data_IF_244011658733
#
_entry.id   IF_244011658733
#
_cell.length_a   1.000
_cell.length_b   1.000
_cell.length_c   1.000
_cell.angle_alpha   90.00
_cell.angle_beta   90.00
_cell.angle_gamma   90.00
#
_symmetry.space_group_name_H-M   'P 1'
#
loop_
_entity.id
_entity.type
_entity.pdbx_description
1 polymer ?
#
# COMPACT_ATOMS: atom_id res chain seq x y z
N UNK A 1 11.57 -26.93 -3.79
CA UNK A 1 11.90 -28.14 -3.62
C UNK A 1 10.62 -29.04 -5.12
N UNK A 2 12.10 -29.64 -5.73
CA UNK A 2 11.29 -30.51 -6.99
C UNK A 2 10.50 -31.23 -6.21
N UNK A 3 9.62 -31.66 -6.93
CA UNK A 3 8.50 -33.25 -6.85
C UNK A 3 9.42 -34.53 -6.49
N UNK A 4 9.83 -35.09 -4.93
CA UNK A 4 10.24 -36.17 -4.97
C UNK A 4 9.84 -37.80 -5.40
N UNK A 5 10.26 -38.20 -6.47
CA UNK A 5 9.67 -39.22 -6.66
C UNK A 5 9.25 -40.15 -7.72
N UNK A 6 9.78 -38.81 -9.27
CA UNK A 6 10.07 -39.71 -10.58
C UNK A 6 8.78 -39.52 -10.84
N UNK A 7 7.60 -39.51 -10.60
CA UNK A 7 6.45 -38.47 -11.09
C UNK A 7 6.24 -37.10 -12.15
N UNK A 8 7.34 -37.29 -12.49
CA UNK A 8 8.08 -36.14 -13.54
C UNK A 8 7.00 -35.77 -14.44
N UNK A 9 6.10 -34.35 -13.91
CA UNK A 9 5.59 -33.27 -14.87
C UNK A 9 4.56 -34.01 -16.29
N UNK A 10 4.16 -35.07 -16.39
CA UNK A 10 3.74 -36.28 -17.30
C UNK A 10 2.45 -36.35 -17.24
N UNK A 11 2.05 -36.03 -15.91
CA UNK A 11 0.75 -36.69 -15.28
C UNK A 11 -0.17 -35.21 -14.62
N UNK A 12 0.37 -33.94 -14.82
CA UNK A 12 -0.52 -32.66 -14.72
C UNK A 12 -2.09 -33.13 -15.30
N UNK A 13 -3.12 -32.56 -14.75
CA UNK A 13 -4.11 -33.40 -15.31
C UNK A 13 -4.36 -32.18 -17.10
N UNK A 14 -5.13 -33.02 -18.05
CA UNK A 14 -5.55 -32.13 -18.90
C UNK A 14 -6.10 -30.49 -18.36
N UNK A 15 -6.04 -29.41 -19.05
CA UNK A 15 -6.44 -27.84 -19.13
C UNK A 15 -8.06 -28.53 -18.83
N UNK A 16 -8.84 -28.98 -19.16
CA UNK A 16 -10.01 -29.05 -18.91
C UNK A 16 -10.53 -29.90 -17.59
N UNK A 17 -9.45 -30.65 -17.33
CA UNK A 17 -9.47 -31.41 -16.41
C UNK A 17 -9.20 -30.31 -15.13
N UNK A 18 -8.35 -29.82 -15.05
CA UNK A 18 -7.84 -28.61 -14.58
C UNK A 18 -8.72 -27.62 -13.90
N UNK A 19 -9.51 -27.04 -15.53
CA UNK A 19 -10.72 -26.24 -15.21
C UNK A 19 -11.61 -26.73 -13.92
N UNK A 20 -12.03 -28.22 -14.63
CA UNK A 20 -13.36 -29.04 -13.48
C UNK A 20 -13.02 -29.13 -12.00
N UNK A 21 -11.33 -29.50 -11.86
CA UNK A 21 -11.27 -29.28 -10.45
C UNK A 21 -11.11 -28.33 -9.74
N UNK A 22 -10.89 -26.95 -10.24
CA UNK A 22 -10.76 -25.75 -9.94
C UNK A 22 -12.09 -25.38 -9.72
N UNK A 23 -13.08 -25.58 -10.50
CA UNK A 23 -14.58 -25.59 -10.16
C UNK A 23 -15.33 -25.99 -9.41
N UNK A 24 -14.39 -27.53 -8.69
CA UNK A 24 -14.88 -27.97 -7.79
C UNK A 24 -14.32 -27.41 -6.36
N UNK A 25 -12.98 -27.33 -6.52
CA UNK A 25 -12.46 -26.80 -5.40
C UNK A 25 -12.87 -25.77 -4.83
N UNK A 26 -13.28 -24.58 -5.81
CA UNK A 26 -14.29 -23.03 -5.35
C UNK A 26 -15.46 -23.88 -4.18
N UNK A 27 -16.21 -24.60 -5.30
CA UNK A 27 -17.31 -24.79 -5.17
C UNK A 27 -17.04 -25.93 -3.19
N UNK A 28 -16.23 -26.59 -3.38
CA UNK A 28 -15.87 -27.00 -1.96
C UNK A 28 -15.42 -26.13 -1.06
N UNK A 29 -14.65 -25.10 -1.17
CA UNK A 29 -14.40 -23.96 -0.50
C UNK A 29 -15.60 -22.94 0.10
N UNK A 30 -16.86 -22.80 -0.87
CA UNK A 30 -17.59 -22.45 -0.56
C UNK A 30 -18.62 -23.01 0.37
N UNK A 31 -18.78 -24.01 0.44
CA UNK A 31 -19.47 -24.99 1.40
C UNK A 31 -18.70 -24.94 3.03
N UNK A 32 -17.58 -24.94 2.62
CA UNK A 32 -16.91 -25.12 3.89
C UNK A 32 -16.37 -23.57 4.18
N UNK A 33 -16.66 -22.26 3.85
CA UNK A 33 -16.44 -20.70 3.98
C UNK A 33 -16.70 -20.88 6.01
N UNK A 34 -17.72 -21.16 6.52
CA UNK A 34 -17.92 -20.76 7.83
C UNK A 34 -16.97 -21.38 8.73
N UNK A 35 -16.07 -22.74 8.26
CA UNK A 35 -15.55 -23.24 9.01
C UNK A 35 -13.64 -23.23 8.96
N UNK A 36 -13.72 -22.54 8.13
CA UNK A 36 -12.68 -21.79 7.21
C UNK A 36 -12.49 -20.91 8.16
N UNK A 37 -13.49 -19.60 8.28
CA UNK A 37 -13.58 -18.46 8.97
C UNK A 37 -13.12 -18.76 10.07
N UNK A 38 -13.67 -20.00 10.55
CA UNK A 38 -13.54 -20.14 12.59
C UNK A 38 -12.11 -20.50 12.45
N UNK A 39 -11.73 -21.84 11.78
CA UNK A 39 -10.37 -21.69 11.92
C UNK A 39 -9.14 -21.05 12.26
N UNK A 40 -9.41 -20.08 10.63
CA UNK A 40 -8.81 -19.06 10.52
C UNK A 40 -8.55 -18.08 11.60
N UNK A 41 -9.87 -17.99 12.43
CA UNK A 41 -9.69 -16.48 13.03
C UNK A 41 -9.05 -17.09 14.32
N UNK A 42 -8.58 -18.58 14.54
CA UNK A 42 -7.90 -19.23 15.83
C UNK A 42 -6.70 -19.02 15.06
N UNK A 43 -5.90 -19.27 14.12
CA UNK A 43 -4.70 -18.87 13.70
C UNK A 43 -4.45 -17.55 13.84
N UNK A 44 -5.52 -16.57 13.43
CA UNK A 44 -4.78 -15.11 13.59
C UNK A 44 -4.92 -14.52 14.48
N UNK A 45 -5.04 -15.14 15.97
CA UNK A 45 -4.97 -14.83 17.33
C UNK A 45 -3.38 -15.00 17.61
N UNK A 46 -3.62 -15.64 16.99
CA UNK A 46 -1.61 -16.36 17.61
C UNK A 46 -0.82 -16.34 16.64
N UNK A 47 -0.54 -15.37 15.73
CA UNK A 47 0.27 -15.76 14.77
C UNK A 47 1.82 -15.81 14.85
N UNK A 48 2.61 -15.10 15.57
CA UNK A 48 4.01 -15.75 16.28
C UNK A 48 3.43 -17.28 16.48
N UNK A 49 2.79 -17.85 17.08
CA UNK A 49 2.82 -18.95 17.98
C UNK A 49 2.93 -20.00 16.37
N UNK A 50 1.76 -19.83 15.69
CA UNK A 50 1.85 -20.33 14.05
C UNK A 50 2.67 -20.65 13.24
N UNK A 51 3.47 -19.20 12.78
CA UNK A 51 3.71 -19.15 11.84
C UNK A 51 5.27 -18.19 11.98
N UNK A 52 5.74 -18.58 13.30
CA UNK A 52 6.79 -18.03 13.74
C UNK A 52 7.24 -16.33 13.96
N UNK A 53 8.11 -16.15 14.51
CA UNK A 53 8.40 -14.60 14.69
C UNK A 53 8.56 -13.30 13.55
N UNK A 54 8.92 -13.98 12.61
CA UNK A 54 9.32 -13.48 11.84
C UNK A 54 7.99 -13.22 10.56
N UNK A 55 6.85 -13.58 10.91
CA UNK A 55 5.61 -13.48 10.06
C UNK A 55 5.46 -12.08 10.23
N UNK A 56 5.22 -11.52 8.76
CA UNK A 56 4.68 -10.25 8.49
C UNK A 56 3.37 -10.39 9.11
N UNK A 57 2.95 -9.33 9.88
CA UNK A 57 1.22 -8.94 10.34
C UNK A 57 0.04 -8.84 9.22
N UNK A 58 0.79 -8.28 8.23
CA UNK A 58 0.15 -8.26 6.62
C UNK A 58 -0.22 -9.09 5.96
N UNK A 59 0.72 -10.56 6.24
CA UNK A 59 0.37 -11.84 6.05
C UNK A 59 -0.33 -12.75 6.71
N UNK A 60 -0.67 -12.31 7.56
CA UNK A 60 -1.19 -13.33 8.35
C UNK A 60 -2.81 -13.51 8.37
N UNK A 61 -3.49 -13.01 7.75
CA UNK A 61 -4.75 -13.66 7.08
C UNK A 61 -4.50 -14.66 5.80
N UNK A 62 -3.70 -14.60 5.22
CA UNK A 62 -3.45 -15.15 4.08
C UNK A 62 -3.01 -16.22 4.45
N UNK A 63 -1.96 -16.28 5.38
CA UNK A 63 -1.39 -17.41 6.29
C UNK A 63 -2.38 -18.54 6.64
N UNK A 64 -3.31 -17.45 7.44
CA UNK A 64 -4.58 -18.15 8.20
C UNK A 64 -5.44 -18.62 7.88
N UNK A 65 -5.88 -17.86 6.63
CA UNK A 65 -6.92 -19.19 5.93
C UNK A 65 -6.37 -20.13 4.76
N UNK A 66 -5.02 -19.75 4.32
CA UNK A 66 -4.44 -21.31 3.56
C UNK A 66 -4.57 -22.32 4.52
N UNK A 67 -3.65 -22.22 6.04
CA UNK A 67 -3.96 -23.08 7.15
C UNK A 67 -4.80 -23.55 7.34
N UNK A 68 -6.11 -22.74 7.42
CA UNK A 68 -8.00 -23.52 7.70
C UNK A 68 -7.98 -24.22 6.97
N UNK A 69 -7.90 -23.84 5.45
CA UNK A 69 -7.86 -25.26 4.12
C UNK A 69 -6.92 -25.99 4.53
N UNK A 70 -6.15 -26.07 4.85
CA UNK A 70 -5.03 -27.41 4.92
C UNK A 70 -5.29 -28.24 6.25
N UNK A 71 -5.81 -27.61 7.27
CA UNK A 71 -6.67 -28.68 8.60
C UNK A 71 -7.65 -28.97 8.21
N UNK A 72 -8.84 -28.25 7.54
CA UNK A 72 -9.85 -29.04 7.17
C UNK A 72 -9.60 -30.31 6.38
N UNK A 73 -8.40 -30.19 5.33
CA UNK A 73 -8.09 -31.52 4.71
C UNK A 73 -7.82 -32.42 5.26
N UNK A 74 -6.64 -32.18 6.08
CA UNK A 74 -6.24 -32.86 7.22
C UNK A 74 -7.12 -33.78 8.22
N UNK A 75 -8.16 -33.04 8.35
CA UNK A 75 -9.58 -33.85 9.19
C UNK A 75 -10.20 -34.98 8.26
N UNK A 76 -10.27 -34.04 7.61
CA UNK A 76 -11.08 -35.46 6.41
C UNK A 76 -9.84 -36.48 5.30
N UNK A 77 -8.41 -36.26 5.32
CA UNK A 77 -8.12 -37.88 5.17
C UNK A 77 -7.33 -38.01 5.93
N UNK A 78 -7.09 -37.80 6.50
CA UNK A 78 -6.21 -38.73 8.12
C UNK A 78 -4.65 -37.99 7.30
N UNK A 79 -4.37 -37.61 6.14
CA UNK A 79 -3.18 -37.00 5.63
C UNK A 79 -2.60 -35.94 6.47
N UNK A 80 -1.08 -36.40 6.85
CA UNK A 80 -0.68 -34.90 7.90
C UNK A 80 0.06 -33.49 6.98
N UNK A 81 -1.01 -32.58 7.11
CA UNK A 81 -0.24 -31.78 5.69
C UNK A 81 0.42 -30.60 6.67
N UNK A 82 1.17 -31.22 7.73
CA UNK A 82 2.22 -30.03 8.62
C UNK A 82 3.13 -29.52 7.99
N UNK A 83 3.86 -30.30 7.09
CA UNK A 83 4.58 -29.84 6.25
C UNK A 83 4.48 -29.38 5.12
N UNK A 84 3.01 -28.62 4.65
CA UNK A 84 2.80 -27.91 3.37
C UNK A 84 3.06 -26.49 3.52
N UNK A 85 4.44 -26.23 3.14
CA UNK A 85 4.91 -24.75 3.09
C UNK A 85 3.94 -24.24 2.06
N UNK A 86 3.16 -22.76 2.44
CA UNK A 86 2.92 -22.14 1.94
C UNK A 86 3.84 -21.78 0.21
N UNK A 87 2.85 -21.70 -0.39
CA UNK A 87 3.27 -21.49 -1.68
C UNK A 87 3.82 -20.40 -1.74
N UNK A 88 5.30 -20.32 -2.25
CA UNK A 88 6.61 -18.94 -2.23
C UNK A 88 6.10 -17.57 -2.38
N UNK A 89 4.72 -17.83 -3.39
CA UNK A 89 4.02 -16.52 -3.84
C UNK A 89 3.63 -15.89 -2.74
N UNK A 90 2.56 -16.78 -1.41
CA UNK A 90 2.28 -16.20 -0.73
C UNK A 90 3.08 -15.60 0.69
N UNK A 91 4.52 -15.70 0.54
CA UNK A 91 5.63 -15.37 1.25
C UNK A 91 6.21 -14.39 0.49
N UNK A 92 5.93 -14.05 -1.24
CA UNK A 92 6.44 -12.65 -1.41
C UNK A 92 6.17 -11.14 -0.78
N UNK A 93 7.44 -10.50 -0.83
CA UNK A 93 7.26 -9.48 -0.58
C UNK A 93 6.31 -8.76 -0.80
N UNK A 94 5.58 -7.87 -0.63
CA UNK A 94 4.20 -6.99 -0.49
C UNK A 94 5.50 -5.97 -1.28
N UNK A 95 5.06 -5.55 -2.63
CA UNK A 95 6.09 -4.46 -3.36
C UNK A 95 4.95 -3.39 -2.51
N UNK A 96 5.96 -2.49 -1.61
CA UNK A 96 5.78 -1.40 -1.16
C UNK A 96 5.54 0.44 -2.12
N UNK A 97 3.86 0.03 -2.56
CA UNK A 97 3.92 1.30 -3.37
C UNK A 97 4.10 2.20 -2.79
N UNK A 98 3.61 2.60 -1.77
CA UNK A 98 4.41 3.83 -0.86
C UNK A 98 5.39 4.88 -1.34
N UNK A 99 6.30 4.26 -2.43
CA UNK A 99 7.28 5.23 -2.95
C UNK A 99 6.49 5.71 -3.98
N UNK A 100 6.70 4.87 -5.38
CA UNK A 100 5.53 5.13 -6.25
C UNK A 100 4.59 6.30 -6.35
N UNK A 101 3.72 5.89 -5.04
CA UNK A 101 2.49 6.83 -4.83
C UNK A 101 3.02 7.71 -4.37
N UNK A 102 3.98 8.08 -3.62
CA UNK A 102 4.59 9.44 -3.04
C UNK A 102 5.01 10.22 -4.42
N UNK A 103 5.80 10.00 -5.17
CA UNK A 103 6.76 10.03 -6.41
C UNK A 103 4.80 10.25 -7.39
N UNK A 104 4.59 9.93 -7.52
CA UNK A 104 2.68 10.12 -8.48
C UNK A 104 1.84 11.48 -7.96
N UNK A 105 1.93 11.78 -6.51
CA UNK A 105 1.15 13.11 -6.01
C UNK A 105 2.55 13.81 -5.90
N UNK A 106 3.97 13.62 -6.20
CA UNK A 106 4.74 14.76 -5.99
C UNK A 106 4.86 15.37 -7.67
N UNK A 107 4.54 14.32 -8.43
CA UNK A 107 4.09 14.65 -10.31
C UNK A 107 3.11 15.45 -10.37
N UNK A 108 2.13 15.21 -9.64
CA UNK A 108 0.63 15.89 -9.53
C UNK A 108 0.52 17.10 -10.27
N UNK A 109 -0.18 17.42 -11.03
CA UNK A 109 0.34 18.98 -11.52
C UNK A 109 -0.80 19.29 -11.13
N UNK A 110 -0.74 20.98 -10.52
CA UNK A 110 -1.34 21.86 -9.82
C UNK A 110 -1.54 23.10 -10.62
N UNK A 111 -2.89 23.54 -10.26
CA UNK A 111 -2.90 24.88 -10.57
C UNK A 111 -2.70 25.98 -9.87
N UNK A 112 -1.85 27.10 -9.82
CA UNK A 112 -1.30 27.61 -8.86
C UNK A 112 -2.14 29.40 -9.94
N UNK A 113 -2.43 30.01 -8.81
CA UNK A 113 -2.51 31.47 -9.38
C UNK A 113 -1.82 32.45 -8.78
N UNK A 114 -1.17 33.43 -9.87
CA UNK A 114 -0.24 34.14 -9.86
C UNK A 114 -0.90 35.77 -9.53
N UNK A 115 -1.01 36.93 -8.95
CA UNK A 115 -1.25 37.38 -8.59
C UNK A 115 -0.13 38.71 -9.04
N UNK A 116 -0.10 39.60 -9.97
CA UNK A 116 0.56 40.44 -10.42
C UNK A 116 0.43 41.76 -9.62
N UNK A 117 1.37 42.05 -10.05
CA UNK A 117 1.29 43.95 -9.19
C UNK A 117 0.26 44.50 -9.31
N UNK A 118 -0.48 44.56 -9.91
CA UNK A 118 -1.53 45.13 -10.54
C UNK A 118 -3.08 44.73 -10.27
N UNK A 119 -3.03 43.40 -9.36
CA UNK A 119 -3.94 42.66 -8.79
C UNK A 119 -4.57 41.88 -10.30
N UNK A 120 -4.05 42.00 -11.44
CA UNK A 120 -4.36 40.46 -12.06
C UNK A 120 -3.97 39.54 -11.66
N UNK A 121 -5.31 38.41 -11.67
CA UNK A 121 -4.69 36.47 -11.43
C UNK A 121 -4.78 36.07 -12.69
N UNK A 122 -3.17 35.29 -12.68
CA UNK A 122 -3.00 34.39 -13.81
C UNK A 122 -3.15 33.05 -13.13
N UNK A 123 -3.19 31.93 -13.90
CA UNK A 123 -3.02 30.74 -13.62
C UNK A 123 -2.54 29.59 -14.04
N UNK A 124 -1.46 29.30 -13.76
CA UNK A 124 -0.19 28.46 -14.18
C UNK A 124 -0.76 26.42 -13.71
N UNK A 125 -0.44 25.92 -14.80
CA UNK A 125 -0.42 24.69 -14.39
C UNK A 125 1.21 24.02 -13.63
N UNK A 126 1.86 23.83 -12.81
CA UNK A 126 2.96 23.37 -12.46
C UNK A 126 3.16 21.89 -11.57
N UNK A 127 3.85 21.10 -11.71
CA UNK A 127 4.14 19.59 -10.85
C UNK A 127 4.44 20.55 -9.50
N UNK A 128 3.46 19.96 -8.34
CA UNK A 128 3.44 19.69 -6.70
C UNK A 128 4.70 19.86 -6.44
N UNK A 129 6.36 19.03 -6.91
CA UNK A 129 6.79 19.26 -6.22
C UNK A 129 7.77 20.83 -6.33
N UNK A 130 7.48 21.28 -7.89
CA UNK A 130 8.05 22.33 -8.17
C UNK A 130 7.42 23.31 -7.38
N UNK A 131 6.09 23.82 -6.80
CA UNK A 131 5.28 24.44 -6.02
C UNK A 131 6.19 24.69 -4.81
N UNK A 132 6.35 23.44 -4.47
CA UNK A 132 6.58 23.60 -3.31
C UNK A 132 8.07 23.67 -3.32
N UNK A 133 8.92 23.76 -3.99
CA UNK A 133 10.15 24.15 -3.88
C UNK A 133 9.94 25.62 -3.86
N UNK A 134 8.99 26.04 -4.94
CA UNK A 134 8.96 27.78 -5.50
C UNK A 134 8.10 28.53 -3.57
N UNK A 135 7.82 27.72 -3.21
CA UNK A 135 7.18 28.00 -1.73
C UNK A 135 5.88 28.21 -2.18
N UNK A 136 4.98 27.69 -2.29
CA UNK A 136 3.69 28.09 -2.90
C UNK A 136 2.71 27.60 -2.19
N UNK A 137 2.83 27.41 -0.97
CA UNK A 137 2.12 26.76 0.34
C UNK A 137 0.60 26.87 0.49
N UNK A 138 -0.05 28.32 0.13
CA UNK A 138 -1.32 28.50 -0.50
C UNK A 138 -1.85 27.20 -0.97
N UNK A 139 -1.08 27.54 -2.14
CA UNK A 139 -1.41 26.52 -3.42
C UNK A 139 -1.46 25.32 -3.37
N UNK A 140 -0.41 24.85 -2.41
CA UNK A 140 -0.02 23.04 -2.27
C UNK A 140 -1.11 22.61 -1.12
N UNK A 141 -1.73 23.84 0.06
CA UNK A 141 -1.97 23.21 1.22
C UNK A 141 -3.58 23.09 0.77
N UNK A 142 -4.42 23.64 -0.92
CA UNK A 142 -5.33 23.34 -1.52
C UNK A 142 -5.98 21.60 -2.11
N UNK A 143 -4.46 21.21 -1.85
CA UNK A 143 -4.38 19.97 -2.69
C UNK A 143 -3.92 18.55 -1.63
N UNK A 144 -4.09 19.31 -0.43
CA UNK A 144 -3.59 18.55 0.44
C UNK A 144 -2.30 18.30 1.18
N UNK A 145 -1.50 18.68 0.75
CA UNK A 145 -0.19 18.74 1.11
C UNK A 145 0.68 20.30 1.73
N UNK A 146 2.13 20.28 2.37
CA UNK A 146 2.50 20.91 2.94
C UNK A 146 3.71 20.74 3.40
N UNK A 147 4.75 21.89 3.56
CA UNK A 147 5.90 21.16 4.44
C UNK A 147 6.18 21.76 5.54
N UNK A 148 6.54 20.64 6.49
CA UNK A 148 6.53 21.36 7.87
C UNK A 148 7.93 20.70 8.26
N UNK A 149 8.17 21.70 9.60
CA UNK A 149 9.69 20.89 10.05
C UNK A 149 9.05 20.59 11.58
N UNK A 150 9.80 19.56 12.02
CA UNK A 150 9.61 18.43 13.60
C UNK A 150 10.52 18.10 13.98
N UNK A 151 10.96 18.31 15.39
CA UNK A 151 11.63 18.04 16.20
C UNK A 151 12.82 19.13 16.32
N UNK A 152 14.05 18.32 17.26
CA UNK A 152 14.90 19.81 17.74
C UNK A 152 16.07 19.95 16.21
N UNK A 153 15.99 18.54 15.78
CA UNK A 153 16.95 18.78 14.25
C UNK A 153 16.31 19.86 13.06
N UNK A 154 14.92 20.06 13.46
CA UNK A 154 14.06 20.69 12.50
C UNK A 154 13.58 19.65 11.02
N UNK A 155 14.08 18.73 11.29
CA UNK A 155 13.60 17.99 9.82
C UNK A 155 12.50 18.09 9.25
N UNK A 156 12.47 18.24 8.27
CA UNK A 156 11.50 18.69 7.01
C UNK A 156 10.54 17.38 6.87
N UNK A 157 9.17 17.41 6.72
CA UNK A 157 8.66 16.53 6.34
C UNK A 157 7.38 16.84 5.50
N UNK A 158 6.91 16.12 4.42
CA UNK A 158 5.70 16.57 3.25
C UNK A 158 4.86 15.96 4.75
N UNK A 159 3.72 16.94 5.16
CA UNK A 159 2.58 16.55 5.61
C UNK A 159 1.44 16.29 4.46
N UNK A 160 0.80 15.01 4.03
CA UNK A 160 0.09 14.19 3.50
C UNK A 160 -1.16 14.30 3.71
N UNK A 161 -3.02 15.52 3.82
CA UNK A 161 -4.23 15.06 4.26
C UNK A 161 -4.64 13.54 3.12
N UNK A 162 -3.85 12.51 3.34
CA UNK A 162 -4.44 11.60 2.31
C UNK A 162 -5.92 11.61 2.01
N UNK A 163 -7.14 12.04 2.37
CA UNK A 163 -8.42 12.03 1.54
C UNK A 163 -8.13 13.09 0.72
N UNK A 164 -7.52 14.46 0.81
CA UNK A 164 -7.06 15.24 -0.01
C UNK A 164 -6.36 14.78 -1.16
N UNK A 165 -5.40 14.45 -1.14
CA UNK A 165 -4.26 13.71 -1.79
C UNK A 165 -4.89 12.89 -2.57
N UNK A 166 -6.52 11.90 -2.63
CA UNK A 166 -7.07 10.70 -2.91
C UNK A 166 -7.63 11.51 -4.11
N UNK A 167 -8.18 12.25 -3.62
CA UNK A 167 -9.44 13.45 -4.40
C UNK A 167 -8.65 14.15 -5.41
N UNK A 168 -7.64 14.72 -4.91
CA UNK A 168 -7.42 15.81 -5.97
C UNK A 168 -5.77 15.73 -6.70
N UNK A 169 -4.66 14.81 -5.90
CA UNK A 169 -3.76 13.99 -6.93
C UNK A 169 -4.12 12.87 -7.50
N UNK A 170 -4.13 11.97 -6.67
CA UNK A 170 -4.55 10.65 -7.45
C UNK A 170 -5.51 10.60 -8.19
N UNK A 171 -6.51 11.26 -8.40
CA UNK A 171 -7.59 10.73 -9.25
C UNK A 171 -7.30 10.27 -10.89
N UNK A 172 -8.17 9.83 -11.30
CA UNK A 172 -7.73 9.15 -12.86
C UNK A 172 -6.07 9.03 -13.07
N UNK A 173 -5.29 8.10 -11.85
CA UNK A 173 -4.30 7.71 -11.70
C UNK A 173 -4.17 5.84 -11.44
N UNK A 174 -2.65 5.16 -11.97
CA UNK A 174 -3.25 3.84 -11.25
C UNK A 174 -3.52 3.48 -10.10
N UNK A 175 -3.21 4.47 -9.35
CA UNK A 175 -3.79 4.24 -7.69
C UNK A 175 -5.14 5.58 -7.43
N UNK A 176 -5.80 5.40 -8.22
CA UNK A 176 -7.55 6.00 -8.15
C UNK A 176 -8.42 4.66 -7.74
N UNK A 177 -9.14 5.26 -6.53
CA UNK A 177 -9.69 4.37 -5.65
C UNK A 177 -8.68 3.31 -4.61
N UNK A 178 -7.67 3.06 -4.41
CA UNK A 178 -6.97 2.80 -3.80
C UNK A 178 -6.84 3.46 -2.60
N UNK A 179 -7.09 2.85 -1.25
CA UNK A 179 -6.65 3.51 0.34
C UNK A 179 -5.16 3.51 0.27
N UNK A 180 -4.50 4.71 -0.01
CA UNK A 180 -2.88 5.09 -0.01
C UNK A 180 -2.27 5.58 1.43
N UNK A 181 -3.11 5.39 2.50
CA UNK A 181 -2.66 5.86 3.58
C UNK A 181 -1.86 4.84 4.11
N UNK A 182 -2.09 3.27 4.18
CA UNK A 182 -1.61 2.41 4.88
C UNK A 182 0.03 2.30 3.61
N UNK A 183 0.07 2.48 2.58
CA UNK A 183 1.18 2.12 1.93
C UNK A 183 2.12 3.58 2.20
N UNK A 184 1.44 4.71 1.88
CA UNK A 184 2.61 5.91 2.34
C UNK A 184 3.09 6.12 3.66
N UNK A 185 2.23 5.41 4.68
CA UNK A 185 2.89 5.12 6.44
C UNK A 185 4.01 4.30 6.40
N UNK A 186 4.38 3.64 5.31
CA UNK A 186 5.56 2.24 5.74
C UNK A 186 6.72 2.89 5.16
N UNK A 187 6.42 3.60 4.28
CA UNK A 187 7.53 5.01 4.15
C UNK A 187 8.84 4.77 5.31
N UNK A 188 10.19 4.81 5.05
CA UNK A 188 11.22 4.69 5.63
C UNK A 188 10.95 6.21 6.67
N UNK A 189 10.85 6.24 7.85
CA UNK A 189 10.80 7.65 9.38
C UNK A 189 9.53 8.32 9.08
N UNK A 190 8.28 7.61 8.15
CA UNK A 190 7.15 8.50 8.18
C UNK A 190 6.37 8.13 9.47
N UNK A 191 5.78 9.03 9.61
CA UNK A 191 4.95 8.80 11.04
C UNK A 191 3.16 9.32 10.73
N UNK A 192 2.51 8.20 11.38
CA UNK A 192 1.21 8.61 11.07
C UNK A 192 0.33 9.13 11.66
N UNK A 193 -1.03 9.37 10.91
CA UNK A 193 -1.45 10.38 12.07
C UNK A 193 -1.51 11.80 12.97
N UNK A 194 -0.62 12.60 12.40
CA UNK A 194 0.03 13.84 13.18
C UNK A 194 -1.29 15.21 12.43
N UNK A 195 -1.61 15.85 13.76
CA UNK A 195 -2.50 17.16 13.22
C UNK A 195 -1.16 18.02 12.59
N UNK A 196 -1.79 18.33 12.04
CA UNK A 196 -0.91 19.35 11.07
C UNK A 196 -2.22 20.92 10.96
N UNK A 197 -1.54 22.21 10.84
CA UNK A 197 -2.41 23.30 10.20
C UNK A 197 -2.07 23.42 8.74
N UNK A 198 -3.30 22.97 7.96
CA UNK A 198 -3.47 23.60 6.63
C UNK A 198 -4.37 24.54 6.34
N UNK A 199 -4.29 25.64 5.62
CA UNK A 199 -4.96 27.10 5.44
C UNK A 199 -6.48 27.68 6.59
N UNK A 200 -5.32 27.52 7.96
CA UNK A 200 -5.37 27.32 9.42
C UNK A 200 -5.94 26.33 10.27
N UNK A 201 -6.76 25.10 9.40
CA UNK A 201 -7.32 24.12 10.15
C UNK A 201 -6.49 23.19 9.99
N UNK A 202 -6.69 22.52 11.65
CA UNK A 202 -5.95 21.37 12.01
C UNK A 202 -6.40 20.03 11.33
N UNK A 203 -5.47 19.48 10.28
CA UNK A 203 -5.68 18.20 9.59
C UNK A 203 -5.12 16.81 10.24
N UNK A 204 -5.78 15.60 10.09
CA UNK A 204 -4.51 14.63 10.06
C UNK A 204 -3.90 14.58 9.00
N UNK A 205 -2.64 14.37 9.12
CA UNK A 205 -2.01 13.94 8.03
C UNK A 205 -0.68 13.14 8.55
N UNK A 206 -0.25 12.14 7.10
CA UNK A 206 0.81 11.07 6.96
C UNK A 206 2.13 12.20 6.84
N UNK A 207 3.36 11.90 8.11
CA UNK A 207 4.34 12.54 7.55
C UNK A 207 5.85 11.59 7.27
N UNK A 208 6.11 11.87 5.92
CA UNK A 208 6.91 11.49 5.62
C UNK A 208 8.44 12.58 5.38
N UNK A 209 9.22 12.24 5.32
CA UNK A 209 11.20 13.03 5.63
C UNK A 209 10.63 13.14 4.38
N UNK A 210 11.31 14.24 4.17
CA UNK A 210 11.71 15.20 2.61
C UNK A 210 12.41 14.64 1.97
N UNK A 211 13.61 13.78 3.04
CA UNK A 211 15.13 12.97 2.81
C UNK A 211 14.96 11.88 1.90
N UNK A 212 12.90 11.29 1.82
CA UNK A 212 12.83 10.08 1.37
C UNK A 212 12.85 10.37 -0.25
N UNK A 213 12.42 11.18 -0.66
CA UNK A 213 12.16 11.78 -1.95
C UNK A 213 13.50 12.64 -2.42
N UNK A 214 13.58 12.47 -3.41
CA UNK A 214 14.87 13.53 -4.34
C UNK A 214 13.66 14.38 -5.07
N UNK A 215 13.53 15.67 -4.50
CA UNK A 215 13.14 16.86 -5.52
C UNK A 215 14.07 17.30 -5.78
N UNK A 216 14.48 17.23 -7.45
CA UNK A 216 15.25 18.23 -8.02
C UNK A 216 14.68 19.72 -7.80
N UNK A 217 15.42 20.81 -6.94
CA UNK A 217 15.42 21.75 -6.89
C UNK A 217 16.17 22.74 -7.87
N UNK A 218 16.32 21.98 -9.17
CA UNK A 218 16.84 22.93 -10.08
C UNK A 218 16.23 23.22 -11.39
N UNK A 219 15.17 22.76 -11.31
CA UNK A 219 14.49 23.46 -12.63
C UNK A 219 14.05 25.09 -12.17
N UNK A 220 15.42 25.26 -12.29
CA UNK A 220 14.79 27.36 -12.55
C UNK A 220 14.95 27.20 -14.48
N UNK A 221 13.39 26.91 -14.75
CA UNK A 221 12.46 27.37 -15.90
C UNK A 221 12.68 28.94 -15.52
N UNK A 222 13.82 29.53 -15.61
CA UNK A 222 13.67 31.36 -16.08
C UNK A 222 13.50 31.12 -17.50
N UNK A 223 12.78 31.14 -18.52
CA UNK A 223 12.13 31.32 -19.54
C UNK A 223 10.40 32.19 -19.91
#
# INVERSE_FOLDING_TARGET
MLPHNGAGLNTLPSPAERERIGARSIGATYREWREIERIAKEYAQHPRVHFGETVDTRQVDNFAYARAVLSIVKDQTNDDFSFVTLPGQACEEITDDGMAILYTVLAARITVENTNTHGSVTRKEMALSSAIAKGRTDATQNYGVTVVERGEAKTKYFALNVPAVERELLRGSEYDRLKVLEPLSRIPGAIKTQNVKMNHVPVKCVLIPVSAAQIDENDDDDE
#
